data_IF_257115852526
#
_entry.id   IF_257115852526
#
_cell.length_a   1.000
_cell.length_b   1.000
_cell.length_c   1.000
_cell.angle_alpha   90.00
_cell.angle_beta   90.00
_cell.angle_gamma   90.00
#
_symmetry.space_group_name_H-M   'P 1'
#
loop_
_entity.id
_entity.type
_entity.pdbx_description
1 polymer ?
#
# COMPACT_ATOMS: atom_id res chain seq x y z
N UNK A 1 7.80 29.78 48.03
CA UNK A 1 7.49 29.98 46.24
C UNK A 1 8.98 29.94 45.69
N UNK A 2 9.36 28.48 46.36
CA UNK A 2 10.98 28.25 45.53
C UNK A 2 10.76 27.74 44.61
N UNK A 3 11.49 28.48 43.51
CA UNK A 3 11.55 28.48 42.35
C UNK A 3 13.27 26.79 42.21
N UNK A 4 12.25 25.92 41.58
CA UNK A 4 14.02 24.88 41.17
C UNK A 4 13.29 24.55 39.82
N UNK A 5 13.58 25.32 38.52
CA UNK A 5 13.40 25.20 37.16
C UNK A 5 14.32 24.15 37.30
N UNK A 6 14.41 22.85 37.54
CA UNK A 6 15.21 21.57 37.25
C UNK A 6 13.80 21.09 35.82
N UNK A 7 13.83 21.25 35.24
CA UNK A 7 13.57 20.77 33.83
C UNK A 7 14.59 19.97 33.07
N UNK A 8 14.66 18.72 33.16
CA UNK A 8 14.74 17.54 32.41
C UNK A 8 15.35 17.85 30.84
N UNK A 9 15.39 17.73 29.93
CA UNK A 9 15.44 17.68 28.48
C UNK A 9 14.95 16.37 28.36
N UNK A 10 13.54 16.25 27.54
CA UNK A 10 13.17 14.49 27.06
C UNK A 10 14.10 14.27 26.02
N UNK A 11 14.80 12.84 25.70
CA UNK A 11 15.48 12.57 25.02
C UNK A 11 14.52 11.64 24.05
N UNK A 12 13.46 11.93 24.02
CA UNK A 12 12.17 11.27 23.18
C UNK A 12 12.70 12.64 21.48
N UNK A 13 13.46 11.89 20.65
CA UNK A 13 14.06 12.40 19.36
C UNK A 13 13.82 11.01 18.41
N UNK A 14 13.60 9.90 18.79
CA UNK A 14 14.01 9.00 17.51
C UNK A 14 12.78 8.58 16.86
N UNK A 15 12.60 8.89 15.70
CA UNK A 15 12.11 8.21 14.49
C UNK A 15 12.47 7.57 13.41
N UNK A 16 11.98 6.85 12.81
CA UNK A 16 12.25 6.06 11.67
C UNK A 16 12.35 6.47 10.73
N UNK A 17 12.72 6.28 9.57
CA UNK A 17 12.48 6.59 8.11
C UNK A 17 11.16 6.13 7.35
N UNK A 18 10.20 6.99 6.74
CA UNK A 18 9.04 6.26 6.02
C UNK A 18 9.57 5.75 5.14
N UNK A 19 8.85 4.40 5.11
CA UNK A 19 8.67 3.07 4.55
C UNK A 19 7.98 3.40 2.41
N UNK A 20 7.14 4.64 2.67
CA UNK A 20 6.92 4.79 1.55
C UNK A 20 5.83 3.69 0.94
N UNK A 21 4.89 3.51 1.71
CA UNK A 21 3.47 2.52 1.67
C UNK A 21 3.10 3.22 1.17
N UNK A 22 1.57 2.69 0.48
CA UNK A 22 0.52 3.55 -0.22
C UNK A 22 0.24 2.41 -1.43
N UNK A 23 -0.72 3.06 -2.15
CA UNK A 23 -1.22 2.52 -3.72
C UNK A 23 -0.43 3.49 -4.54
N UNK A 24 0.02 2.56 -5.52
CA UNK A 24 1.27 2.85 -6.61
C UNK A 24 0.45 3.05 -7.94
N UNK A 25 -0.62 1.87 -8.04
CA UNK A 25 -2.06 2.36 -9.42
C UNK A 25 -3.25 2.71 -8.40
N UNK A 26 -3.66 2.90 -9.42
CA UNK A 26 -5.23 3.40 -8.70
C UNK A 26 -6.64 3.27 -9.93
N UNK A 27 -7.58 3.13 -9.85
CA UNK A 27 -8.63 2.51 -10.65
C UNK A 27 -8.59 3.38 -12.08
N UNK A 28 -8.93 2.16 -12.82
CA UNK A 28 -8.77 2.49 -14.17
C UNK A 28 -7.17 2.72 -15.05
N UNK A 29 -6.33 2.91 -13.98
CA UNK A 29 -4.99 2.73 -14.33
C UNK A 29 -4.00 1.38 -15.05
N UNK A 30 -3.90 1.65 -16.21
CA UNK A 30 -2.98 -0.25 -16.89
C UNK A 30 -1.96 -0.14 -16.17
N UNK A 31 -1.67 -1.73 -16.25
CA UNK A 31 -1.07 -2.14 -15.46
C UNK A 31 -0.62 -3.62 -16.66
N UNK A 32 0.89 -3.44 -16.57
CA UNK A 32 1.33 -5.08 -17.39
C UNK A 32 1.55 -6.07 -15.99
N UNK A 33 1.84 -7.45 -16.42
CA UNK A 33 2.14 -8.26 -15.16
C UNK A 33 3.19 -8.17 -14.20
N UNK A 34 2.90 -8.51 -12.90
CA UNK A 34 4.51 -8.05 -12.13
C UNK A 34 3.61 -6.47 -11.83
N UNK A 35 3.38 -5.54 -12.41
CA UNK A 35 3.28 -4.43 -11.30
C UNK A 35 2.90 -4.11 -10.27
N UNK A 36 3.64 -4.03 -9.65
CA UNK A 36 2.80 -3.76 -8.01
C UNK A 36 1.75 -1.94 -8.06
N UNK A 37 0.68 -2.81 -7.43
CA UNK A 37 -0.12 -2.36 -7.25
C UNK A 37 -0.36 -1.23 -5.69
N UNK A 38 -0.23 -2.00 -4.74
CA UNK A 38 -0.61 -1.78 -3.55
C UNK A 38 0.82 -1.98 -2.44
N UNK A 39 1.49 -1.01 -1.63
CA UNK A 39 2.32 -1.81 -0.78
C UNK A 39 1.74 -1.27 1.02
N UNK A 40 1.80 -2.32 1.52
CA UNK A 40 1.34 -2.56 2.47
C UNK A 40 1.49 -2.85 3.93
N UNK A 41 1.29 -3.12 5.71
CA UNK A 41 1.71 -4.07 6.24
C UNK A 41 0.55 -4.40 6.29
N UNK A 42 0.01 -5.46 6.91
CA UNK A 42 -0.90 -6.34 6.87
C UNK A 42 -2.02 -6.12 5.44
N UNK A 43 -3.40 -6.79 5.95
CA UNK A 43 -4.24 -6.98 4.33
C UNK A 43 -5.11 -5.42 4.99
N UNK A 44 -5.01 -4.87 4.42
CA UNK A 44 -5.91 -3.59 4.57
C UNK A 44 -6.94 -3.69 2.79
N UNK A 45 -5.77 -3.76 2.05
CA UNK A 45 -6.62 -4.44 0.77
C UNK A 45 -6.37 -5.98 0.44
N UNK A 46 -7.51 -6.57 0.16
CA UNK A 46 -7.64 -7.68 -0.37
C UNK A 46 -7.06 -8.02 -1.89
N UNK A 47 -6.42 -8.96 -1.91
CA UNK A 47 -6.32 -9.13 -3.71
C UNK A 47 -7.68 -9.99 -4.22
N UNK A 48 -7.54 -9.43 -5.56
CA UNK A 48 -8.67 -10.34 -5.98
C UNK A 48 -8.79 -11.04 -7.12
N UNK A 49 -9.46 -10.82 -8.51
CA UNK A 49 -9.34 -11.21 -9.76
C UNK A 49 -7.92 -10.77 -10.14
N UNK A 50 -7.12 -11.87 -11.01
CA UNK A 50 -5.55 -11.27 -11.52
C UNK A 50 -4.44 -10.64 -10.66
N UNK A 51 -4.75 -11.03 -9.11
CA UNK A 51 -3.91 -10.01 -8.45
C UNK A 51 -3.23 -11.10 -7.23
N UNK A 52 -1.77 -10.86 -7.18
CA UNK A 52 -1.21 -11.72 -6.45
C UNK A 52 -0.84 -11.07 -5.18
N UNK A 53 -0.92 -11.54 -3.91
CA UNK A 53 0.06 -10.50 -2.57
C UNK A 53 1.24 -11.48 -2.64
N UNK A 54 2.07 -10.92 -1.98
CA UNK A 54 3.52 -11.13 -1.65
C UNK A 54 3.51 -11.53 -0.09
N UNK A 55 4.65 -12.36 0.40
CA UNK A 55 5.00 -12.12 1.39
C UNK A 55 4.99 -10.96 2.74
N UNK A 56 5.42 -9.90 2.33
CA UNK A 56 5.11 -8.51 2.70
C UNK A 56 4.30 -7.92 2.89
N UNK A 57 2.61 -8.83 2.23
CA UNK A 57 1.12 -8.22 1.62
C UNK A 57 1.55 -7.13 0.91
N UNK A 58 2.42 -6.65 -0.09
CA UNK A 58 1.97 -6.27 -1.30
C UNK A 58 1.61 -6.75 -2.20
N UNK A 59 0.87 -6.11 -3.14
CA UNK A 59 -0.40 -6.34 -4.08
C UNK A 59 -0.03 -6.37 -5.32
N UNK A 60 0.41 -7.30 -6.16
CA UNK A 60 0.78 -6.84 -7.68
C UNK A 60 -0.06 -7.65 -8.63
N UNK A 61 -0.13 -7.50 -9.69
CA UNK A 61 -0.86 -7.37 -11.24
C UNK A 61 -0.26 -9.06 -11.50
N UNK A 62 -1.28 -9.58 -11.63
CA UNK A 62 -0.89 -11.14 -12.63
C UNK A 62 -0.61 -11.08 -14.15
N UNK A 63 -1.83 -10.31 -15.04
CA UNK A 63 -1.27 -10.20 -16.14
C UNK A 63 -2.32 -8.39 -16.41
N UNK A 64 -1.59 -8.01 -17.91
CA UNK A 64 -2.16 -6.95 -18.18
C UNK A 64 -3.13 -6.76 -18.09
N UNK A 65 -3.65 -5.61 -17.41
CA UNK A 65 -5.05 -4.93 -17.95
C UNK A 65 -5.25 -3.52 -17.04
N UNK A 66 -6.57 -3.06 -16.57
CA UNK A 66 -7.20 -1.89 -15.50
C UNK A 66 -7.17 -2.44 -14.52
N UNK A 67 -6.83 -1.72 -13.37
CA UNK A 67 -6.77 -1.98 -11.94
C UNK A 67 -8.35 -1.58 -11.61
N UNK A 68 -9.49 -2.05 -11.04
CA UNK A 68 -10.21 -1.71 -10.27
C UNK A 68 -10.29 -2.04 -8.85
N UNK A 69 -11.07 -0.95 -8.27
CA UNK A 69 -11.70 -1.64 -7.11
C UNK A 69 -12.73 -1.85 -6.13
N UNK A 70 -13.15 -2.91 -5.58
CA UNK A 70 -14.43 -3.06 -5.19
C UNK A 70 -14.56 -3.22 -3.88
N UNK A 71 -16.09 -4.24 -3.20
CA UNK A 71 -15.88 -4.15 -1.73
C UNK A 71 -15.98 -3.22 -1.53
N UNK A 72 -16.41 -1.83 -1.31
CA UNK A 72 -16.09 -0.74 -0.72
C UNK A 72 -15.08 -0.20 -0.86
N UNK A 73 -13.76 -0.69 -1.95
CA UNK A 73 -12.79 -0.05 -1.78
C UNK A 73 -11.57 -0.78 -1.22
N UNK A 74 -11.78 -1.79 -0.86
CA UNK A 74 -11.33 -3.06 -0.11
C UNK A 74 -10.13 -4.30 -0.52
N UNK A 75 -10.77 -4.50 -1.98
CA UNK A 75 -10.43 -5.30 -2.66
C UNK A 75 -9.95 -5.17 -3.81
N UNK A 76 -9.06 -5.22 -4.44
CA UNK A 76 -8.37 -5.03 -5.94
C UNK A 76 -8.10 -5.82 -6.64
N UNK A 77 -8.51 -6.01 -8.21
CA UNK A 77 -8.29 -6.70 -8.82
C UNK A 77 -7.78 -6.40 -10.37
N UNK A 78 -8.07 -6.57 -11.78
CA UNK A 78 -7.75 -6.82 -12.68
C UNK A 78 -8.12 -6.98 -14.02
N UNK A 79 -9.07 -6.34 -14.55
CA UNK A 79 -9.74 -6.49 -15.63
C UNK A 79 -8.38 -6.63 -16.94
N UNK A 80 -8.33 -7.83 -17.50
CA UNK A 80 -7.66 -8.16 -18.75
C UNK A 80 -7.89 -7.22 -19.93
N UNK A 81 -6.79 -6.82 -20.48
CA UNK A 81 -7.28 -5.70 -21.59
C UNK A 81 -6.98 -7.07 -23.06
N UNK A 82 -7.95 -7.54 -23.48
CA UNK A 82 -7.20 -8.49 -25.08
C UNK A 82 -6.42 -7.96 -25.82
N UNK A 83 -4.98 -8.82 -26.08
CA UNK A 83 -4.12 -8.24 -27.13
C UNK A 83 -4.99 -8.84 -28.22
N UNK A 84 -5.71 -7.86 -28.95
CA UNK A 84 -5.60 -7.99 -30.42
C UNK A 84 -5.12 -8.76 -31.37
#
# INVERSE_FOLDING_TARGET
MAHKKGQGSSRNGRDSNAQRRGIKKFGGQSVIAGNIIARQCGTKWHPGMNVGMGRDYTIFALCDGHVYFDRKGRRINVEPVEVA
#
